data_IF_296865248733
#
_entry.id   IF_296865248733
#
_cell.length_a   1.000
_cell.length_b   1.000
_cell.length_c   1.000
_cell.angle_alpha   90.00
_cell.angle_beta   90.00
_cell.angle_gamma   90.00
#
_symmetry.space_group_name_H-M   'P 1'
#
loop_
_entity.id
_entity.type
_entity.pdbx_description
1 polymer ?
#
# COMPACT_ATOMS: atom_id res chain seq x y z
N UNK A 1 12.69 0.17 -13.62
CA UNK A 1 11.93 -0.72 -14.49
C UNK A 1 12.13 -2.20 -14.27
N UNK A 2 11.28 -2.50 -13.29
CA UNK A 2 11.30 -3.70 -12.91
C UNK A 2 9.76 -4.62 -13.79
N UNK A 3 10.01 -4.88 -14.56
CA UNK A 3 8.96 -5.96 -15.12
C UNK A 3 9.19 -6.94 -13.91
N UNK A 4 8.14 -7.46 -13.64
CA UNK A 4 7.92 -8.66 -12.67
C UNK A 4 7.73 -9.82 -13.68
N UNK A 5 8.15 -10.33 -14.13
CA UNK A 5 7.58 -12.13 -14.84
C UNK A 5 7.84 -12.75 -13.45
N UNK A 6 6.06 -13.55 -13.32
CA UNK A 6 6.05 -15.07 -13.59
C UNK A 6 4.44 -15.01 -12.86
N UNK A 7 3.66 -16.26 -13.00
CA UNK A 7 2.37 -16.34 -12.85
C UNK A 7 1.33 -16.04 -13.91
N UNK A 8 0.93 -17.41 -14.51
CA UNK A 8 0.16 -17.40 -15.17
C UNK A 8 -1.20 -17.75 -14.32
N UNK A 9 -2.24 -17.37 -13.99
CA UNK A 9 -3.43 -17.89 -13.37
C UNK A 9 -4.34 -17.28 -13.54
N UNK A 10 -5.32 -18.25 -14.03
CA UNK A 10 -6.76 -18.62 -14.17
C UNK A 10 -7.48 -17.28 -14.75
N UNK A 11 -8.11 -16.82 -16.18
CA UNK A 11 -9.22 -15.35 -16.39
C UNK A 11 -10.06 -15.09 -15.81
N UNK A 12 -10.45 -15.15 -14.61
CA UNK A 12 -11.77 -15.90 -13.53
C UNK A 12 -11.97 -14.61 -12.79
N UNK A 13 -11.30 -13.43 -12.19
CA UNK A 13 -11.39 -13.21 -10.62
C UNK A 13 -10.46 -11.53 -10.89
N UNK A 14 -10.06 -11.03 -12.01
CA UNK A 14 -8.91 -10.12 -11.92
C UNK A 14 -9.67 -8.86 -11.59
N UNK A 15 -10.84 -8.40 -11.25
CA UNK A 15 -11.39 -7.17 -11.43
C UNK A 15 -11.86 -6.50 -9.79
N UNK A 16 -12.12 -6.93 -8.95
CA UNK A 16 -12.04 -6.38 -7.51
C UNK A 16 -11.26 -7.97 -6.63
N UNK A 17 -11.40 -8.66 -6.67
CA UNK A 17 -10.91 -9.73 -5.92
C UNK A 17 -9.94 -10.99 -6.25
N UNK A 18 -9.01 -10.48 -5.90
CA UNK A 18 -7.62 -11.30 -5.57
C UNK A 18 -7.87 -12.23 -4.33
N UNK A 19 -8.00 -13.42 -4.41
CA UNK A 19 -7.30 -14.13 -2.75
C UNK A 19 -5.90 -13.83 -2.68
N UNK A 20 -5.59 -12.07 -3.26
CA UNK A 20 -4.15 -11.87 -2.55
C UNK A 20 -3.73 -11.36 -1.53
N UNK A 21 -4.91 -11.06 -1.15
CA UNK A 21 -4.63 -10.70 0.58
C UNK A 21 -3.47 -11.24 0.74
N UNK A 22 -3.81 -12.64 0.67
CA UNK A 22 -2.86 -13.91 1.49
C UNK A 22 -1.63 -13.58 0.66
N UNK A 23 -1.35 -13.57 -1.11
CA UNK A 23 -0.62 -13.58 -1.76
C UNK A 23 0.62 -12.34 -1.74
N UNK A 24 0.12 -10.89 -1.73
CA UNK A 24 0.54 -9.76 -2.02
C UNK A 24 0.90 -9.57 -0.07
N UNK A 25 0.34 -9.91 0.77
CA UNK A 25 0.76 -9.90 2.16
C UNK A 25 1.61 -11.06 2.61
N UNK A 26 1.11 -12.21 2.33
CA UNK A 26 2.35 -13.64 2.58
C UNK A 26 4.13 -12.54 2.03
N UNK A 27 3.88 -12.15 0.40
CA UNK A 27 5.24 -11.38 -0.05
C UNK A 27 5.58 -10.01 0.71
N UNK A 28 5.02 -9.11 1.43
CA UNK A 28 5.10 -8.09 2.15
C UNK A 28 5.89 -8.42 2.92
N UNK A 29 5.38 -9.58 4.27
CA UNK A 29 5.31 -10.03 5.44
C UNK A 29 6.96 -11.14 4.84
N UNK A 30 7.01 -11.71 4.09
CA UNK A 30 8.07 -12.17 3.54
C UNK A 30 9.39 -10.69 3.42
N UNK A 31 9.40 -9.99 3.04
CA UNK A 31 10.21 -8.83 2.60
C UNK A 31 10.48 -8.49 3.83
N UNK A 32 9.84 -7.63 4.72
CA UNK A 32 9.91 -7.58 6.47
C UNK A 32 10.46 -8.57 7.12
N UNK A 33 10.25 -9.43 7.19
CA UNK A 33 10.52 -10.78 8.33
C UNK A 33 12.00 -11.17 7.40
N UNK A 34 12.16 -10.86 6.41
CA UNK A 34 13.67 -11.15 5.25
C UNK A 34 15.02 -10.33 5.36
N UNK A 35 13.94 -8.59 5.45
CA UNK A 35 15.09 -7.78 5.98
C UNK A 35 14.83 -7.27 7.81
N UNK A 36 14.00 -8.07 8.45
CA UNK A 36 14.35 -8.07 9.86
C UNK A 36 14.95 -7.46 10.97
N UNK A 37 16.12 -8.74 10.29
CA UNK A 37 17.42 -8.22 11.17
C UNK A 37 18.44 -7.15 10.44
N UNK A 38 18.01 -6.40 9.21
CA UNK A 38 18.45 -5.31 8.70
C UNK A 38 17.82 -3.92 9.40
N UNK A 39 16.64 -4.52 9.23
CA UNK A 39 16.01 -3.07 10.43
C UNK A 39 16.77 -2.77 11.55
N UNK A 40 17.20 -3.75 12.56
CA UNK A 40 17.87 -3.79 13.60
C UNK A 40 19.15 -3.26 13.55
N UNK A 41 20.23 -3.67 12.63
CA UNK A 41 21.17 -2.87 11.73
C UNK A 41 21.57 -1.71 10.92
N UNK A 42 20.48 -1.14 10.52
CA UNK A 42 20.68 0.33 9.66
C UNK A 42 19.39 1.04 9.61
N UNK A 43 19.68 2.36 9.58
CA UNK A 43 18.44 3.11 9.13
C UNK A 43 17.91 3.10 8.03
N UNK A 44 16.76 2.67 8.25
CA UNK A 44 15.50 1.94 7.26
C UNK A 44 14.56 2.59 7.03
N UNK A 45 13.66 2.88 5.88
CA UNK A 45 12.73 3.58 5.58
C UNK A 45 11.85 2.39 4.94
N UNK A 46 10.29 2.21 5.31
CA UNK A 46 9.41 1.90 4.99
C UNK A 46 8.50 2.71 4.25
N UNK A 47 8.53 2.35 2.67
CA UNK A 47 7.77 3.61 1.85
C UNK A 47 6.56 2.57 1.50
N UNK A 48 5.00 3.66 1.13
CA UNK A 48 3.42 3.45 1.04
C UNK A 48 3.00 2.01 1.55
N UNK A 49 3.60 1.80 2.71
CA UNK A 49 2.91 0.79 3.08
C UNK A 49 1.45 0.63 3.56
N UNK A 50 1.39 -0.45 2.47
CA UNK A 50 -0.35 -0.53 2.32
C UNK A 50 -1.11 -1.98 3.40
N UNK A 51 -0.41 -2.69 3.50
CA UNK A 51 -0.56 -3.64 4.75
C UNK A 51 -0.67 -3.37 6.45
N UNK A 52 -1.49 -3.30 6.73
CA UNK A 52 -1.83 -3.57 8.45
C UNK A 52 -1.03 -4.46 9.07
N UNK A 53 -1.21 -6.00 8.34
CA UNK A 53 -0.17 -7.12 8.96
C UNK A 53 1.24 -6.82 9.26
N UNK A 54 1.78 -5.97 8.80
CA UNK A 54 3.35 -5.72 8.89
C UNK A 54 3.57 -5.03 10.28
N UNK A 55 2.24 -4.11 10.68
CA UNK A 55 2.21 -3.35 11.78
C UNK A 55 2.79 -3.75 12.99
N UNK A 56 2.35 -5.46 13.66
CA UNK A 56 3.04 -5.62 14.75
C UNK A 56 4.44 -5.78 14.56
N UNK A 57 5.23 -6.34 13.71
CA UNK A 57 6.59 -6.49 13.42
C UNK A 57 7.08 -5.49 13.04
N UNK A 58 7.00 -4.10 13.03
CA UNK A 58 7.53 -3.11 12.49
C UNK A 58 7.27 -2.36 13.98
N UNK A 59 6.42 -2.92 15.32
CA UNK A 59 6.37 -2.18 16.08
C UNK A 59 7.27 -2.56 16.99
N UNK A 60 6.94 -4.18 17.13
CA UNK A 60 8.48 -4.85 17.23
C UNK A 60 9.65 -4.65 17.34
N UNK A 61 10.37 -4.13 15.83
CA UNK A 61 11.27 -4.32 15.51
C UNK A 61 11.75 -2.78 16.05
N UNK A 62 11.04 -1.42 15.91
CA UNK A 62 10.93 -0.26 16.61
C UNK A 62 11.57 -0.26 18.14
N UNK A 63 10.43 -1.06 19.29
CA UNK A 63 10.73 -1.49 20.57
C UNK A 63 12.07 -1.89 20.93
N UNK A 64 12.48 -2.67 19.60
CA UNK A 64 13.94 -3.42 20.07
C UNK A 64 15.04 -2.04 19.39
N UNK A 65 15.14 -1.05 19.42
CA UNK A 65 15.64 -0.41 18.76
C UNK A 65 16.42 0.46 17.56
N UNK A 66 15.28 -0.41 16.65
CA UNK A 66 15.57 -0.35 15.17
C UNK A 66 15.31 1.71 14.56
N UNK A 67 16.19 1.84 13.73
CA UNK A 67 16.76 2.80 13.49
C UNK A 67 15.76 3.20 12.27
N UNK A 68 13.77 2.76 12.44
CA UNK A 68 13.24 2.45 11.25
C UNK A 68 11.84 3.44 11.25
N UNK A 69 12.13 3.88 10.10
CA UNK A 69 10.46 4.50 9.70
C UNK A 69 9.94 4.40 8.62
N UNK A 70 8.32 4.41 8.97
CA UNK A 70 7.47 4.35 7.95
C UNK A 70 6.51 5.37 7.59
N UNK A 71 5.97 5.27 6.73
CA UNK A 71 5.24 6.13 5.65
C UNK A 71 4.08 5.20 4.99
N UNK A 72 2.90 5.80 4.99
CA UNK A 72 1.79 5.30 4.57
C UNK A 72 1.17 6.31 3.60
N UNK A 73 -0.39 6.12 2.57
CA UNK A 73 -0.34 7.13 1.64
C UNK A 73 -1.79 7.54 2.00
N UNK A 74 -1.86 8.80 1.30
CA UNK A 74 -3.55 8.66 1.53
C UNK A 74 -4.73 7.88 0.94
N UNK A 75 -4.40 7.50 -0.23
CA UNK A 75 -5.28 6.29 -1.25
C UNK A 75 -5.33 4.83 -0.15
N UNK A 76 -4.57 4.47 0.55
CA UNK A 76 -5.02 3.25 1.67
C UNK A 76 -5.51 3.75 3.25
N UNK A 77 -5.75 5.30 3.01
CA UNK A 77 -6.48 5.91 4.52
C UNK A 77 -8.13 6.22 3.94
N UNK A 78 -8.15 6.23 2.73
CA UNK A 78 -9.80 6.96 2.52
C UNK A 78 -10.53 5.78 1.30
N UNK A 79 -9.70 4.84 0.60
CA UNK A 79 -9.87 3.93 -0.21
C UNK A 79 -10.12 2.82 0.15
N UNK A 80 -11.25 1.47 -0.03
CA UNK A 80 -11.44 0.44 0.47
C UNK A 80 -11.61 -0.44 -0.99
N UNK A 81 -11.11 -1.21 -0.84
CA UNK A 81 -11.46 -2.27 -1.92
C UNK A 81 -13.11 -3.05 -2.45
N UNK A 82 -13.62 -3.08 -1.19
CA UNK A 82 -15.05 -3.40 -1.46
C UNK A 82 -16.22 -1.99 -2.30
N UNK A 83 -14.85 -0.82 -2.32
CA UNK A 83 -16.25 0.74 -3.16
C UNK A 83 -15.48 0.49 -4.39
N UNK A 84 -14.60 -0.16 -4.11
CA UNK A 84 -13.85 0.50 -6.20
C UNK A 84 -14.65 -0.73 -7.21
N UNK A 85 -15.15 -0.72 -8.36
CA UNK A 85 -15.83 -1.40 -9.51
C UNK A 85 -14.99 -2.48 -9.68
N UNK A 86 -15.63 -3.54 -9.90
CA UNK A 86 -14.47 -4.82 -10.54
C UNK A 86 -13.96 -4.10 -11.88
N UNK A 87 -12.98 -4.26 -11.71
CA UNK A 87 -11.80 -4.05 -13.16
C UNK A 87 -11.40 -2.60 -13.48
N UNK A 88 -12.01 -1.56 -12.59
CA UNK A 88 -11.82 -0.40 -12.31
C UNK A 88 -10.02 -0.06 -12.58
N UNK A 89 -9.38 0.66 -13.52
CA UNK A 89 -7.52 0.72 -13.95
C UNK A 89 -7.47 1.90 -13.30
N UNK A 90 -8.27 3.11 -13.28
CA UNK A 90 -8.16 4.25 -12.94
C UNK A 90 -7.72 4.26 -11.08
N UNK A 91 -8.24 2.96 -10.08
CA UNK A 91 -7.70 2.88 -9.01
C UNK A 91 -6.62 1.82 -8.86
N UNK A 92 -5.87 1.46 -10.16
CA UNK A 92 -4.70 0.70 -9.79
C UNK A 92 -3.30 1.45 -9.74
N UNK A 93 -2.86 0.85 -8.38
CA UNK A 93 -1.75 1.04 -8.04
C UNK A 93 -0.19 0.03 -7.61
N UNK A 94 0.61 0.02 -7.09
CA UNK A 94 1.06 -0.97 -6.57
C UNK A 94 2.04 -0.52 -4.96
N UNK A 95 1.73 -0.50 -4.21
CA UNK A 95 0.64 -2.06 -3.56
C UNK A 95 -0.36 -1.32 -3.95
N UNK A 96 -1.57 -2.79 -3.70
CA UNK A 96 -2.74 -2.78 -4.17
C UNK A 96 -3.41 -1.91 -2.48
N UNK A 97 -4.74 -0.98 -3.10
CA UNK A 97 -5.54 -1.23 -2.31
C UNK A 97 -6.53 -2.17 -1.67
N UNK A 98 -6.71 -2.08 -0.18
CA UNK A 98 -7.09 -2.88 0.52
C UNK A 98 -8.37 -2.76 1.02
N UNK A 99 -9.28 -4.01 1.91
CA UNK A 99 -10.17 -3.73 2.51
C UNK A 99 -10.13 -3.00 3.70
N UNK A 100 -11.80 -2.69 4.08
CA UNK A 100 -12.01 -1.72 4.84
C UNK A 100 -11.48 -1.67 6.04
N UNK A 101 -11.27 -2.76 7.17
CA UNK A 101 -10.64 -3.36 8.20
C UNK A 101 -9.39 -3.00 8.14
N UNK A 102 -8.83 -3.45 7.00
CA UNK A 102 -6.94 -2.70 6.65
C UNK A 102 -7.06 -1.53 6.98
N UNK A 103 -7.62 -0.81 6.29
CA UNK A 103 -7.88 0.90 6.47
C UNK A 103 -7.38 1.51 7.67
N UNK A 104 -8.80 0.51 8.89
CA UNK A 104 -8.87 1.07 10.20
C UNK A 104 -7.69 0.88 10.71
N UNK A 105 -6.90 -0.19 10.17
CA UNK A 105 -6.11 -0.91 11.47
C UNK A 105 -4.35 -0.04 11.09
N UNK A 106 -4.73 0.58 9.85
CA UNK A 106 -3.69 1.50 9.21
C UNK A 106 -3.95 2.89 9.61
N UNK A 107 -5.29 3.25 9.57
CA UNK A 107 -5.67 4.99 10.87
C UNK A 107 -5.47 4.27 12.38
N UNK A 108 -5.85 3.64 13.10
CA UNK A 108 -4.93 2.97 14.61
C UNK A 108 -3.49 3.12 14.71
N UNK A 109 -2.64 2.42 13.61
CA UNK A 109 -1.36 2.47 13.39
C UNK A 109 -0.37 3.91 13.80
N UNK A 110 -1.26 4.67 12.84
CA UNK A 110 -1.05 6.48 12.79
C UNK A 110 -1.08 6.78 14.28
N UNK A 111 -2.44 7.00 14.74
CA UNK A 111 -2.62 7.15 15.92
C UNK A 111 -1.90 6.81 16.77
N UNK A 112 -0.85 5.54 17.29
CA UNK A 112 -0.42 4.71 17.80
C UNK A 112 0.85 5.29 17.85
N UNK A 113 1.49 6.07 16.63
CA UNK A 113 2.80 5.70 16.00
C UNK A 113 3.71 5.02 15.75
N UNK A 114 2.85 3.87 14.99
CA UNK A 114 3.46 2.71 13.78
C UNK A 114 4.21 3.34 12.82
N UNK A 115 3.27 4.16 12.14
CA UNK A 115 3.33 4.46 11.28
C UNK A 115 4.12 6.22 11.65
N UNK A 116 4.47 6.95 10.93
CA UNK A 116 5.88 8.08 11.49
C UNK A 116 4.94 9.18 10.35
N UNK A 117 4.29 8.43 8.75
CA UNK A 117 4.27 9.74 8.18
C UNK A 117 3.00 9.24 7.42
N UNK A 118 2.00 10.30 6.76
CA UNK A 118 1.60 10.22 5.48
C UNK A 118 2.06 10.90 3.99
N UNK A 119 1.94 10.20 3.22
CA UNK A 119 2.54 10.93 1.66
C UNK A 119 1.59 10.66 0.55
N UNK A 120 2.07 11.21 -0.60
CA UNK A 120 1.21 10.88 -1.70
C UNK A 120 1.47 9.55 -2.41
N UNK A 121 2.44 9.09 -2.67
CA UNK A 121 2.92 8.27 -3.94
C UNK A 121 2.91 9.21 -5.32
N UNK A 122 2.53 10.02 -5.39
CA UNK A 122 1.81 10.69 -6.48
C UNK A 122 2.80 10.41 -7.71
N UNK A 123 2.44 8.94 -8.76
CA UNK A 123 2.42 8.37 -9.70
C UNK A 123 1.58 8.63 -10.98
N UNK A 124 1.43 10.17 -11.37
CA UNK A 124 0.99 10.74 -12.35
C UNK A 124 1.56 9.78 -13.76
N UNK A 125 0.58 9.36 -14.89
CA UNK A 125 0.48 9.27 -16.21
C UNK A 125 -0.69 9.86 -17.12
N UNK A 126 -0.20 9.75 -18.49
CA UNK A 126 -1.36 10.25 -19.49
C UNK A 126 -2.39 9.13 -19.48
N UNK A 127 -3.62 9.45 -19.91
CA UNK A 127 -4.87 9.13 -19.92
C UNK A 127 -4.81 7.70 -20.15
N UNK A 128 -4.13 7.45 -21.73
CA UNK A 128 -4.34 6.46 -22.63
C UNK A 128 -3.98 5.16 -22.01
N UNK A 129 -2.77 5.29 -21.27
CA UNK A 129 -1.80 4.31 -19.95
C UNK A 129 -2.99 4.09 -18.78
N UNK A 130 -3.72 4.49 -18.41
CA UNK A 130 -4.72 4.03 -17.78
C UNK A 130 -6.03 3.80 -17.85
N UNK A 131 -6.67 4.56 -19.12
CA UNK A 131 -7.97 3.81 -19.63
C UNK A 131 -7.61 3.04 -21.03
N UNK A 132 -6.18 2.00 -21.00
CA UNK A 132 -6.62 0.86 -21.57
C UNK A 132 -7.04 0.20 -21.81
N UNK A 133 -8.56 -0.24 -20.99
CA UNK A 133 -9.65 -1.32 -20.89
C UNK A 133 -8.97 -2.32 -20.26
N UNK A 134 -7.67 -2.87 -19.82
CA UNK A 134 -6.83 -3.76 -19.55
C UNK A 134 -6.58 -3.74 -18.18
N UNK A 135 -6.72 -4.23 -17.06
CA UNK A 135 -6.34 -3.84 -15.68
C UNK A 135 -4.81 -4.81 -15.44
N UNK A 136 -4.54 -5.45 -16.34
CA UNK A 136 -3.20 -6.19 -16.33
C UNK A 136 -2.10 -4.99 -16.48
N UNK A 137 -2.57 -4.54 -17.91
CA UNK A 137 -1.79 -3.83 -18.72
C UNK A 137 -1.85 -1.99 -18.31
N UNK A 138 -2.97 -2.31 -17.65
CA UNK A 138 -3.10 -0.28 -17.15
C UNK A 138 -1.80 0.04 -16.39
N UNK A 139 -1.40 1.70 -16.52
CA UNK A 139 -0.44 2.22 -15.26
C UNK A 139 -0.94 1.89 -14.08
N UNK A 140 0.12 1.55 -13.21
CA UNK A 140 -0.05 1.20 -11.66
C UNK A 140 0.67 2.67 -10.80
N UNK A 141 -0.32 2.93 -10.12
CA UNK A 141 0.07 4.84 -10.07
C UNK A 141 -1.30 5.56 -9.81
N UNK A 142 -1.43 6.61 -8.57
CA UNK A 142 -2.48 7.29 -8.50
C UNK A 142 -2.11 8.75 -8.37
N UNK A 143 -2.76 9.59 -9.12
CA UNK A 143 -2.35 10.51 -8.88
C UNK A 143 -2.99 11.54 -7.77
N UNK A 144 -2.21 11.62 -6.70
CA UNK A 144 -2.54 12.29 -5.67
C UNK A 144 -2.15 13.32 -4.53
N UNK A 145 -1.13 14.14 -5.95
CA UNK A 145 -0.23 15.45 -4.81
C UNK A 145 -1.16 16.37 -4.50
N UNK A 146 -2.55 16.91 -4.96
CA UNK A 146 -2.65 17.79 -4.37
C UNK A 146 -4.06 17.61 -3.41
N UNK A 147 -4.22 16.25 -3.22
CA UNK A 147 -4.85 16.23 -2.05
C UNK A 147 -4.57 15.56 -0.81
N UNK A 148 -3.08 16.06 -0.56
CA UNK A 148 -2.80 15.67 1.17
C UNK A 148 -3.58 17.14 1.99
N UNK A 149 -3.53 17.89 1.59
CA UNK A 149 -4.21 18.83 3.02
C UNK A 149 -5.19 18.95 2.82
N UNK A 150 -6.47 18.37 1.93
CA UNK A 150 -7.70 17.97 2.46
C UNK A 150 -8.09 16.54 2.89
N UNK A 151 -7.40 16.05 2.62
CA UNK A 151 -7.93 14.06 2.83
C UNK A 151 -7.07 14.41 4.43
N UNK A 152 -6.02 15.17 4.77
CA UNK A 152 -5.67 15.01 6.45
C UNK A 152 -5.77 15.67 7.26
N UNK A 153 -7.11 17.06 6.82
CA UNK A 153 -7.42 18.38 7.87
C UNK A 153 -7.96 17.19 9.12
N UNK A 154 -7.95 15.99 9.06
CA UNK A 154 -9.28 15.67 10.71
C UNK A 154 -7.61 14.73 11.68
N UNK A 155 -6.68 15.08 10.94
CA UNK A 155 -5.75 14.58 12.05
C UNK A 155 -4.47 15.16 12.94
N UNK A 156 -4.79 16.69 12.78
CA UNK A 156 -4.43 17.63 13.35
C UNK A 156 -5.65 18.62 14.46
N UNK A 157 -6.33 17.61 14.83
CA UNK A 157 -7.55 17.48 15.91
C UNK A 157 -7.88 16.85 16.53
#
# INVERSE_FOLDING_TARGET
>A
MFRSRLGILEAGGWATRTDSEHATTSQYLYKVKKCYIKLLSFRCHIVHLSSAECLALINDAKARGASLTVETCYHYLTLAAEEIPPGSTEFKCCPPIRRKNNQEKLWSGLKNKTLDMIVSDHSPCVPELKTCGNFLTAWGGISSLQFGACLCKNLVE
#
